data_IF_266447303154
#
_entry.id   IF_266447303154
#
_cell.length_a   1.000
_cell.length_b   1.000
_cell.length_c   1.000
_cell.angle_alpha   90.00
_cell.angle_beta   90.00
_cell.angle_gamma   90.00
#
_symmetry.space_group_name_H-M   'P 1'
#
loop_
_entity.id
_entity.type
_entity.pdbx_description
1 polymer ?
#
# COMPACT_ATOMS: atom_id res chain seq x y z
N UNK A 1 -20.47 3.35 -10.60
CA UNK A 1 -20.49 4.55 -10.68
C UNK A 1 -20.96 5.96 -10.48
N UNK A 2 -21.95 5.59 -11.37
CA UNK A 2 -22.73 7.07 -12.17
C UNK A 2 -24.14 7.02 -11.39
N UNK A 3 -24.66 5.93 -11.34
CA UNK A 3 -25.90 6.08 -10.75
C UNK A 3 -25.87 6.58 -9.06
N UNK A 4 -25.02 6.42 -8.15
CA UNK A 4 -24.69 7.05 -7.21
C UNK A 4 -24.17 8.42 -6.83
N UNK A 5 -23.62 8.65 -7.39
CA UNK A 5 -23.72 10.67 -7.51
C UNK A 5 -25.00 10.95 -7.88
N UNK A 6 -26.01 10.38 -8.44
CA UNK A 6 -27.31 11.62 -8.62
C UNK A 6 -28.22 11.37 -7.67
N UNK A 7 -28.02 10.56 -6.68
CA UNK A 7 -29.03 10.24 -5.40
C UNK A 7 -28.64 10.83 -3.88
N UNK A 8 -27.12 11.49 -3.76
CA UNK A 8 -26.32 12.25 -2.71
C UNK A 8 -24.97 12.69 -3.00
N UNK A 9 -25.52 13.91 -3.77
CA UNK A 9 -24.23 14.85 -4.10
C UNK A 9 -23.61 15.37 -3.23
N UNK A 10 -23.87 15.66 -1.69
CA UNK A 10 -23.31 16.34 -0.24
C UNK A 10 -23.01 15.28 0.46
N UNK A 11 -22.71 14.10 -0.05
CA UNK A 11 -21.93 13.27 1.01
C UNK A 11 -20.70 12.70 -0.13
N UNK A 12 -20.40 12.69 -1.14
CA UNK A 12 -19.51 12.74 -1.34
C UNK A 12 -18.24 13.71 -1.15
N UNK A 13 -18.32 14.64 -0.51
CA UNK A 13 -17.56 15.85 -0.27
C UNK A 13 -16.74 16.08 1.19
N UNK A 14 -17.37 14.88 1.65
CA UNK A 14 -16.92 15.09 3.52
C UNK A 14 -16.11 13.98 4.28
N UNK A 15 -15.93 12.66 3.46
CA UNK A 15 -15.17 11.98 3.76
C UNK A 15 -15.18 10.52 2.40
N UNK A 16 -13.56 10.51 2.52
CA UNK A 16 -13.50 9.18 1.20
C UNK A 16 -14.03 8.16 1.99
N UNK A 17 -13.85 7.92 3.12
CA UNK A 17 -14.20 6.64 3.77
C UNK A 17 -15.42 6.31 4.40
N UNK A 18 -16.29 6.96 4.18
CA UNK A 18 -18.13 7.40 4.52
C UNK A 18 -18.80 6.33 3.98
N UNK A 19 -18.88 6.59 2.57
CA UNK A 19 -19.58 5.52 1.96
C UNK A 19 -18.92 4.12 2.13
N UNK A 20 -17.01 4.08 2.23
CA UNK A 20 -17.08 2.18 2.69
C UNK A 20 -17.66 1.96 4.12
N UNK A 21 -17.75 2.88 5.54
CA UNK A 21 -18.04 2.47 6.59
C UNK A 21 -20.09 2.17 6.01
N UNK A 22 -20.31 3.47 5.77
CA UNK A 22 -21.91 3.14 5.30
C UNK A 22 -22.37 1.71 4.76
N UNK A 23 -21.02 1.50 3.39
CA UNK A 23 -21.61 -0.18 3.15
C UNK A 23 -21.44 -1.38 3.75
N UNK A 24 -20.25 -1.17 4.37
CA UNK A 24 -19.90 -1.88 5.20
C UNK A 24 -21.06 -2.35 6.93
N UNK A 25 -21.79 -1.05 7.09
CA UNK A 25 -22.63 -1.12 8.20
C UNK A 25 -24.18 -1.66 7.48
N UNK A 26 -24.03 -1.28 6.34
CA UNK A 26 -25.37 -1.43 6.16
C UNK A 26 -25.55 -3.27 5.31
N UNK A 27 -24.26 -3.44 4.76
CA UNK A 27 -24.23 -4.85 4.58
C UNK A 27 -24.36 -5.95 5.94
N UNK A 28 -23.63 -5.51 7.02
CA UNK A 28 -23.99 -6.12 8.95
C UNK A 28 -25.22 -5.81 9.17
N UNK A 29 -25.88 -4.83 8.87
CA UNK A 29 -27.55 -4.66 9.11
C UNK A 29 -28.30 -5.49 8.28
N UNK A 30 -27.94 -5.73 7.10
CA UNK A 30 -28.43 -6.31 6.05
C UNK A 30 -28.50 -7.63 6.53
N UNK A 31 -27.22 -8.15 6.17
CA UNK A 31 -27.24 -9.46 6.75
C UNK A 31 -27.61 -9.89 8.49
N UNK A 32 -27.88 -9.02 9.29
CA UNK A 32 -28.32 -9.19 10.67
C UNK A 32 -29.78 -9.59 11.13
N UNK A 33 -30.71 -8.16 9.57
CA UNK A 33 -31.91 -8.45 9.24
C UNK A 33 -32.37 -9.76 8.35
N UNK A 34 -31.31 -10.11 7.46
CA UNK A 34 -32.08 -11.26 6.76
C UNK A 34 -31.37 -12.50 7.42
N UNK A 35 -30.54 -12.61 8.44
CA UNK A 35 -30.05 -13.88 9.44
C UNK A 35 -30.21 -13.46 10.81
N UNK A 36 -30.71 -13.38 11.97
CA UNK A 36 -30.53 -12.76 13.09
C UNK A 36 -29.51 -13.36 13.85
N UNK A 37 -28.20 -12.66 14.00
CA UNK A 37 -27.15 -13.60 14.58
C UNK A 37 -27.38 -13.02 15.93
N UNK A 38 -27.33 -13.91 16.86
CA UNK A 38 -27.06 -13.77 18.50
C UNK A 38 -25.99 -12.00 18.60
N UNK A 39 -26.20 -11.34 19.14
CA UNK A 39 -25.55 -10.18 19.43
C UNK A 39 -24.01 -10.77 20.18
N UNK A 40 -24.09 -12.02 21.27
CA UNK A 40 -22.69 -12.41 21.29
C UNK A 40 -21.85 -12.91 20.51
N UNK A 41 -22.55 -13.60 18.83
CA UNK A 41 -21.82 -13.80 17.86
C UNK A 41 -21.22 -12.76 16.91
N UNK A 42 -21.66 -12.01 16.66
CA UNK A 42 -21.70 -10.58 16.23
C UNK A 42 -19.91 -9.99 16.93
N UNK A 43 -20.51 -10.11 18.03
CA UNK A 43 -19.13 -9.68 19.04
C UNK A 43 -18.08 -10.69 18.58
N UNK A 44 -18.07 -11.77 18.59
CA UNK A 44 -17.31 -12.64 18.80
C UNK A 44 -16.45 -12.42 17.17
N UNK A 45 -17.34 -12.57 16.30
CA UNK A 45 -16.52 -12.17 15.12
C UNK A 45 -16.10 -10.67 14.46
N UNK A 46 -16.68 -9.74 15.54
CA UNK A 46 -15.46 -8.46 15.59
C UNK A 46 -14.67 -8.07 16.32
N UNK A 47 -14.19 -9.21 17.50
CA UNK A 47 -13.05 -9.12 18.38
C UNK A 47 -12.81 -10.56 18.21
N UNK A 48 -12.47 -10.81 16.80
CA UNK A 48 -11.75 -11.96 16.97
C UNK A 48 -10.19 -11.69 16.50
N UNK A 49 -9.43 -12.37 17.17
CA UNK A 49 -7.50 -12.18 16.87
C UNK A 49 -7.08 -11.37 15.75
N UNK A 50 -7.66 -11.92 14.42
CA UNK A 50 -7.44 -11.52 13.67
C UNK A 50 -7.67 -10.28 12.92
N UNK A 51 -9.04 -9.58 13.26
CA UNK A 51 -9.72 -8.05 13.19
C UNK A 51 -8.73 -7.18 14.03
N UNK A 52 -8.36 -7.71 15.25
CA UNK A 52 -7.64 -6.43 16.23
C UNK A 52 -5.95 -6.80 15.64
N UNK A 53 -5.36 -7.80 15.11
CA UNK A 53 -4.04 -7.77 14.89
C UNK A 53 -4.00 -6.60 13.52
N UNK A 54 -5.23 -6.60 12.18
CA UNK A 54 -5.25 -5.86 11.70
C UNK A 54 -5.14 -4.21 11.92
N UNK A 55 -5.98 -4.02 12.45
CA UNK A 55 -6.22 -2.61 13.67
C UNK A 55 -5.18 -2.15 14.14
N UNK A 56 -4.34 -2.95 14.79
CA UNK A 56 -3.05 -2.99 15.50
C UNK A 56 -2.04 -2.78 14.98
N UNK A 57 -2.29 -3.48 13.03
CA UNK A 57 -1.01 -2.82 12.47
C UNK A 57 -1.15 -1.50 11.87
N UNK A 58 -2.46 -1.34 11.50
CA UNK A 58 -2.70 0.08 10.92
C UNK A 58 -2.75 1.62 11.90
N UNK A 59 -2.83 0.92 13.15
CA UNK A 59 -2.56 1.83 14.19
C UNK A 59 -0.83 2.11 14.10
N UNK A 60 -0.24 1.11 14.63
CA UNK A 60 1.71 1.40 14.50
C UNK A 60 1.91 1.98 13.25
N UNK A 61 1.43 1.94 11.44
CA UNK A 61 1.74 2.24 10.26
C UNK A 61 1.60 3.64 10.04
N UNK A 62 0.31 3.91 10.93
CA UNK A 62 -0.25 5.41 11.28
C UNK A 62 1.00 6.09 12.12
N UNK A 63 1.23 5.45 13.41
CA UNK A 63 2.46 6.24 14.35
C UNK A 63 3.59 6.35 13.80
N UNK A 64 3.75 4.96 13.16
CA UNK A 64 4.95 5.37 12.11
C UNK A 64 5.22 6.20 11.30
N UNK A 65 4.04 6.55 10.35
CA UNK A 65 4.44 7.96 9.38
C UNK A 65 4.14 9.32 10.23
N UNK A 66 3.31 9.08 11.38
CA UNK A 66 3.52 10.43 12.42
C UNK A 66 5.01 10.59 12.79
N UNK A 67 5.71 9.66 13.07
CA UNK A 67 6.92 9.95 13.26
C UNK A 67 8.16 10.23 12.44
N UNK A 68 7.49 9.62 11.50
CA UNK A 68 8.89 9.83 9.86
C UNK A 68 8.38 11.60 9.79
N UNK A 69 7.05 11.77 9.59
CA UNK A 69 6.66 13.24 9.79
C UNK A 69 6.96 14.68 10.58
N UNK A 70 7.53 13.69 12.14
CA UNK A 70 7.58 14.71 13.17
C UNK A 70 8.91 15.68 12.76
N UNK A 71 8.22 17.42 12.53
CA UNK A 71 9.30 17.90 12.89
C UNK A 71 10.22 17.94 13.97
N UNK A 72 11.72 18.49 13.39
CA UNK A 72 12.51 18.07 13.99
C UNK A 72 12.91 19.24 15.37
N UNK A 73 13.70 19.26 16.18
CA UNK A 73 14.18 20.23 16.60
C UNK A 73 14.15 21.74 16.33
N UNK A 74 14.82 21.97 14.96
CA UNK A 74 14.62 22.85 13.75
C UNK A 74 13.72 23.72 13.07
N UNK A 75 12.39 22.60 13.70
CA UNK A 75 11.14 22.89 12.73
C UNK A 75 10.90 22.22 11.36
N UNK A 76 12.40 22.02 10.82
CA UNK A 76 12.07 20.38 9.53
C UNK A 76 11.99 19.61 9.75
N UNK A 77 10.77 18.75 8.47
CA UNK A 77 10.16 17.35 8.74
C UNK A 77 11.81 16.64 8.54
N UNK A 78 11.70 15.45 9.47
CA UNK A 78 12.91 14.31 9.37
C UNK A 78 13.42 14.19 7.92
N UNK A 79 12.19 13.72 6.68
CA UNK A 79 12.41 13.91 5.51
C UNK A 79 13.13 14.70 4.46
N UNK A 80 12.97 15.96 5.15
CA UNK A 80 13.45 16.80 3.80
C UNK A 80 15.60 16.48 4.84
N UNK A 81 15.78 16.62 5.59
CA UNK A 81 17.26 16.30 5.69
C UNK A 81 17.42 15.69 5.71
N UNK A 82 16.72 14.05 5.51
CA UNK A 82 17.38 13.18 4.74
C UNK A 82 17.22 13.35 3.19
N UNK A 83 16.03 13.51 2.65
CA UNK A 83 16.72 14.04 1.00
C UNK A 83 17.32 15.01 1.28
N UNK A 84 18.06 16.17 1.96
CA UNK A 84 19.13 17.12 1.51
C UNK A 84 20.71 16.04 1.65
N UNK A 85 20.87 15.00 2.37
CA UNK A 85 21.72 14.44 2.65
C UNK A 85 21.82 13.33 1.20
N UNK A 86 21.07 12.50 1.31
CA UNK A 86 20.82 11.49 0.37
C UNK A 86 20.96 12.83 -1.24
N UNK A 87 20.64 13.68 -1.17
CA UNK A 87 20.91 14.83 -2.97
C UNK A 87 22.62 14.73 -2.46
N UNK A 88 23.09 15.07 -1.48
CA UNK A 88 24.61 15.24 -1.16
C UNK A 88 25.59 14.34 -1.31
N UNK A 89 24.67 12.75 -1.17
CA UNK A 89 25.22 11.53 -1.82
C UNK A 89 25.12 10.82 -2.73
N UNK A 90 24.80 11.88 -3.39
CA UNK A 90 24.19 11.64 -5.27
C UNK A 90 23.61 10.75 -5.63
N UNK A 91 22.28 10.12 -4.21
CA UNK A 91 21.48 8.93 -4.93
C UNK A 91 20.28 9.66 -5.13
N UNK A 92 19.29 9.64 -6.25
CA UNK A 92 18.31 9.78 -6.91
C UNK A 92 17.38 9.02 -5.99
N UNK A 93 16.33 10.14 -5.39
CA UNK A 93 14.99 9.57 -4.82
C UNK A 93 14.61 9.19 -5.12
N UNK A 94 13.82 9.05 -6.56
CA UNK A 94 13.77 7.66 -7.59
C UNK A 94 13.91 6.62 -7.12
N UNK A 95 15.47 6.07 -6.85
CA UNK A 95 15.40 4.91 -6.38
C UNK A 95 15.14 4.41 -4.96
N UNK A 96 15.42 5.21 -4.43
CA UNK A 96 14.26 4.86 -2.96
C UNK A 96 13.32 4.50 -3.06
N UNK A 97 12.30 5.30 -3.90
CA UNK A 97 11.14 5.02 -4.07
C UNK A 97 10.22 3.77 -4.80
N UNK A 98 11.50 3.40 -5.33
CA UNK A 98 11.80 1.85 -5.87
C UNK A 98 12.72 0.87 -5.30
N UNK A 99 13.39 0.98 -4.80
CA UNK A 99 14.20 -0.10 -3.62
C UNK A 99 13.44 -0.22 -2.50
N UNK A 100 12.98 0.80 -1.57
CA UNK A 100 12.66 0.72 -0.32
C UNK A 100 11.14 -0.07 -0.76
N UNK A 101 10.00 0.30 -1.18
CA UNK A 101 9.04 -0.93 -1.19
C UNK A 101 9.74 -2.57 -1.61
N UNK A 102 10.30 -2.58 -2.76
CA UNK A 102 10.90 -3.53 -3.38
C UNK A 102 11.52 -4.47 -2.31
N UNK A 103 12.38 -4.27 -1.69
CA UNK A 103 13.56 -4.88 -0.99
C UNK A 103 12.30 -5.31 0.80
N UNK A 104 11.19 -4.27 0.65
CA UNK A 104 10.28 -4.64 1.59
C UNK A 104 9.43 -5.41 1.77
N UNK A 105 8.86 -5.48 0.23
CA UNK A 105 7.64 -6.83 -0.38
C UNK A 105 8.90 -8.14 -0.50
N UNK A 106 10.09 -8.04 -0.60
CA UNK A 106 10.99 -9.34 -0.78
C UNK A 106 10.91 -9.95 0.77
N UNK A 107 11.33 -8.98 1.64
CA UNK A 107 11.44 -9.60 2.55
C UNK A 107 10.17 -9.43 3.70
N UNK A 108 8.91 -9.15 3.54
CA UNK A 108 7.66 -9.75 3.92
C UNK A 108 6.79 -10.56 3.67
N UNK A 109 7.24 -10.58 2.43
CA UNK A 109 5.91 -11.54 1.08
C UNK A 109 4.45 -11.40 1.19
N UNK A 110 4.83 -10.05 1.77
CA UNK A 110 2.82 -9.50 2.31
C UNK A 110 2.72 -8.25 1.87
N UNK A 111 1.38 -7.87 1.32
CA UNK A 111 1.18 -6.38 0.52
C UNK A 111 1.06 -5.40 1.83
N UNK A 112 0.42 -5.96 2.73
CA UNK A 112 0.34 -4.75 3.86
C UNK A 112 1.65 -4.13 4.70
N UNK A 113 2.58 -5.75 4.35
CA UNK A 113 4.27 -5.61 5.29
C UNK A 113 4.46 -4.55 4.37
N UNK A 114 5.00 -4.34 2.97
CA UNK A 114 5.66 -3.45 2.10
C UNK A 114 4.88 -2.09 1.90
N UNK A 115 3.39 -1.75 2.13
CA UNK A 115 2.46 -0.85 1.92
C UNK A 115 3.21 0.07 3.26
N UNK A 116 3.14 -0.80 4.91
CA UNK A 116 2.84 -0.40 5.68
C UNK A 116 4.06 0.29 6.19
N UNK A 117 5.33 -0.53 5.96
CA UNK A 117 6.91 0.15 6.09
C UNK A 117 7.28 1.26 4.62
N UNK A 118 6.44 1.09 3.73
CA UNK A 118 7.58 1.99 2.42
C UNK A 118 6.78 2.99 2.46
N UNK A 119 5.47 3.03 2.36
CA UNK A 119 4.54 4.38 1.67
C UNK A 119 4.67 5.44 2.49
N UNK A 120 4.60 5.42 4.12
CA UNK A 120 5.33 6.62 4.85
C UNK A 120 6.48 7.66 4.52
N UNK A 121 6.98 6.54 4.21
CA UNK A 121 8.61 7.19 3.73
C UNK A 121 7.86 7.82 2.57
N UNK A 122 7.95 7.07 1.29
CA UNK A 122 7.73 7.03 -0.01
C UNK A 122 6.37 8.79 -0.11
N UNK A 123 5.26 8.88 0.43
CA UNK A 123 4.23 10.13 0.59
C UNK A 123 5.63 11.38 1.60
N UNK A 124 6.12 10.58 1.91
CA UNK A 124 7.20 12.04 2.75
C UNK A 124 7.88 12.57 1.81
N UNK A 125 8.36 11.61 0.78
CA UNK A 125 8.95 12.20 -0.04
C UNK A 125 9.03 13.04 -1.19
N UNK A 126 7.37 12.84 -1.11
CA UNK A 126 6.98 13.84 -2.37
C UNK A 126 6.59 15.29 -1.83
N UNK A 127 6.77 15.55 -0.67
CA UNK A 127 6.81 17.11 0.15
C UNK A 127 5.48 17.56 0.15
N UNK A 128 5.29 18.90 0.48
CA UNK A 128 4.27 19.36 0.89
C UNK A 128 2.66 19.79 0.36
N UNK A 129 2.83 20.08 -1.31
CA UNK A 129 1.94 19.96 -2.26
C UNK A 129 2.43 19.62 -3.89
N UNK A 130 2.67 18.20 -3.35
CA UNK A 130 3.00 17.03 -4.66
C UNK A 130 1.50 17.43 -5.59
N UNK A 131 2.08 17.57 -7.05
CA UNK A 131 0.51 17.79 -7.86
C UNK A 131 -0.20 16.44 -7.75
N UNK A 132 -1.05 15.98 -8.37
CA UNK A 132 -2.03 15.04 -8.22
C UNK A 132 -1.67 13.49 -8.87
N UNK A 133 -0.92 14.37 -9.76
CA UNK A 133 -0.46 13.32 -10.96
C UNK A 133 0.88 12.80 -10.35
N UNK A 134 2.45 13.65 -9.74
CA UNK A 134 3.16 13.16 -8.98
C UNK A 134 2.87 12.41 -8.11
N UNK A 135 1.84 12.77 -7.37
CA UNK A 135 1.36 11.47 -6.04
C UNK A 135 1.06 9.95 -7.02
N UNK A 136 -0.06 10.27 -7.99
CA UNK A 136 -0.23 8.60 -8.77
C UNK A 136 0.86 8.00 -9.35
N UNK A 137 1.42 9.13 -10.06
CA UNK A 137 2.81 8.49 -10.88
C UNK A 137 4.01 8.03 -9.66
N UNK A 138 3.99 8.54 -8.30
CA UNK A 138 5.07 8.10 -7.44
C UNK A 138 4.66 7.07 -6.62
N UNK A 139 3.24 6.69 -6.35
CA UNK A 139 2.71 5.93 -5.58
C UNK A 139 2.31 4.61 -6.56
N UNK A 140 2.18 4.81 -8.05
CA UNK A 140 1.86 3.28 -8.75
C UNK A 140 3.68 3.23 -9.37
N UNK A 141 4.41 3.60 -9.16
CA UNK A 141 5.57 3.15 -9.41
C UNK A 141 6.20 2.55 -8.26
N UNK A 142 5.88 2.97 -6.97
CA UNK A 142 6.50 2.23 -5.73
C UNK A 142 5.98 0.98 -5.11
N UNK A 143 4.04 1.05 -5.49
CA UNK A 143 3.45 -0.27 -5.74
C UNK A 143 3.96 -0.92 -6.72
N UNK A 144 4.45 -0.84 -7.43
CA UNK A 144 4.46 -2.12 -8.93
C UNK A 144 6.19 -2.52 -8.34
N UNK A 145 6.82 -1.68 -8.03
CA UNK A 145 8.27 -2.54 -7.12
C UNK A 145 8.06 -3.33 -6.02
N UNK A 146 6.78 -2.94 -5.18
CA UNK A 146 6.55 -3.45 -4.22
C UNK A 146 6.09 -4.72 -3.95
N UNK A 147 5.35 -4.39 -5.19
CA UNK A 147 4.07 -6.06 -5.64
C UNK A 147 5.03 -7.13 -6.46
N UNK A 148 6.26 -6.00 -6.75
CA UNK A 148 7.33 -7.57 -7.55
C UNK A 148 8.27 -8.01 -6.51
N UNK A 149 8.63 -7.06 -5.95
CA UNK A 149 9.06 -7.47 -4.62
C UNK A 149 8.43 -8.59 -3.56
N UNK A 150 7.49 -8.49 -3.64
CA UNK A 150 6.82 -9.33 -3.05
C UNK A 150 5.99 -10.76 -3.56
N UNK A 151 6.12 -10.75 -4.85
CA UNK A 151 6.00 -11.62 -5.54
C UNK A 151 7.19 -12.71 -5.86
N UNK A 152 8.88 -12.07 -5.77
CA UNK A 152 10.05 -12.92 -6.03
C UNK A 152 9.99 -13.73 -4.40
N UNK A 153 9.49 -12.88 -3.23
CA UNK A 153 9.39 -13.61 -2.18
C UNK A 153 9.74 -14.76 -1.87
N UNK A 154 10.40 -15.35 -1.12
CA UNK A 154 10.38 -17.03 -0.62
C UNK A 154 9.46 -17.56 0.46
N UNK A 155 9.68 -16.74 1.11
CA UNK A 155 8.66 -16.60 2.32
C UNK A 155 7.13 -16.22 1.89
N UNK A 156 7.11 -15.96 0.04
CA UNK A 156 5.26 -15.15 0.15
C UNK A 156 4.67 -17.24 0.41
N UNK A 157 3.06 -16.54 1.12
CA UNK A 157 3.08 -18.03 1.60
C UNK A 157 2.10 -18.47 0.38
N UNK A 158 1.77 -18.59 -0.60
CA UNK A 158 0.81 -18.26 -1.90
C UNK A 158 1.86 -19.43 -2.52
N UNK A 159 3.53 -19.05 -2.89
CA UNK A 159 4.22 -19.64 -3.16
C UNK A 159 4.61 -20.91 -3.30
N UNK A 160 4.69 -20.80 -1.75
CA UNK A 160 4.75 -22.40 -0.19
C UNK A 160 4.02 -23.03 -1.20
N UNK A 161 2.97 -23.19 -0.92
CA UNK A 161 1.21 -23.55 -0.57
C UNK A 161 1.36 -24.28 -1.86
N UNK A 162 1.38 -23.24 -3.21
CA UNK A 162 1.48 -23.73 -4.39
C UNK A 162 2.11 -24.79 -4.58
N UNK A 163 3.62 -24.82 -4.26
CA UNK A 163 4.73 -25.63 -4.67
C UNK A 163 4.83 -26.80 -4.06
N UNK A 164 4.24 -26.50 -2.69
CA UNK A 164 4.03 -28.09 -1.52
C UNK A 164 2.63 -28.50 -2.32
N UNK A 165 1.51 -28.10 -2.73
CA UNK A 165 0.76 -28.58 -3.84
C UNK A 165 1.17 -29.76 -4.88
N UNK A 166 2.29 -29.04 -6.19
CA UNK A 166 2.74 -29.80 -7.18
C UNK A 166 3.71 -30.47 -7.06
N UNK A 167 4.45 -30.76 -5.92
CA UNK A 167 5.90 -31.02 -5.34
C UNK A 167 6.81 -30.26 -6.01
N UNK A 168 7.03 -29.29 -6.65
CA UNK A 168 7.86 -28.42 -7.44
C UNK A 168 8.86 -27.72 -6.40
N UNK A 169 10.32 -27.89 -7.03
CA UNK A 169 11.33 -26.99 -6.34
C UNK A 169 11.02 -25.19 -6.46
N UNK A 170 11.01 -24.49 -5.03
CA UNK A 170 11.13 -23.64 -5.23
C UNK A 170 11.50 -22.28 -5.97
N UNK A 171 12.96 -22.55 -5.94
CA UNK A 171 14.04 -21.68 -6.87
C UNK A 171 13.45 -21.96 -8.43
N UNK A 172 13.13 -23.14 -8.71
CA UNK A 172 12.25 -22.99 -10.08
C UNK A 172 11.41 -22.22 -10.23
N UNK A 173 9.85 -22.65 -9.75
CA UNK A 173 9.02 -21.41 -10.15
C UNK A 173 9.19 -20.07 -9.54
N UNK A 174 10.57 -20.10 -8.74
CA UNK A 174 11.37 -18.16 -8.66
C UNK A 174 11.53 -18.20 -9.67
N UNK A 175 12.12 -18.79 -10.19
CA UNK A 175 13.20 -18.61 -11.68
C UNK A 175 11.92 -18.30 -12.90
N UNK A 176 11.21 -18.54 -12.96
CA UNK A 176 9.64 -18.86 -13.65
C UNK A 176 8.82 -17.20 -13.50
N UNK A 177 8.84 -16.73 -12.26
CA UNK A 177 8.26 -15.67 -11.78
C UNK A 177 9.27 -14.72 -12.25
N UNK A 178 10.00 -14.78 -12.35
CA UNK A 178 11.04 -13.41 -12.72
C UNK A 178 10.70 -12.72 -14.04
N UNK A 179 10.58 -13.10 -14.84
CA UNK A 179 10.20 -12.68 -16.42
C UNK A 179 8.86 -11.97 -16.10
N UNK A 180 7.56 -12.76 -15.61
CA UNK A 180 6.78 -11.73 -15.75
C UNK A 180 6.71 -10.92 -14.10
N UNK A 181 7.65 -10.90 -13.07
CA UNK A 181 7.54 -9.93 -12.16
C UNK A 181 8.21 -8.57 -12.96
N UNK A 182 9.14 -8.94 -13.81
CA UNK A 182 10.20 -7.89 -14.60
C UNK A 182 9.81 -7.12 -15.81
N UNK A 183 8.36 -7.80 -16.02
CA UNK A 183 7.43 -7.22 -17.24
C UNK A 183 7.01 -5.79 -16.25
N UNK A 184 6.27 -6.81 -15.11
CA UNK A 184 5.24 -5.74 -14.14
C UNK A 184 6.54 -4.38 -13.90
N UNK A 185 7.63 -4.70 -13.62
CA UNK A 185 9.08 -3.54 -13.09
C UNK A 185 8.89 -2.49 -14.05
N UNK A 186 8.69 -3.08 -14.97
CA UNK A 186 8.71 -2.08 -16.65
C UNK A 186 7.70 -1.32 -17.01
N UNK A 187 6.14 -2.01 -16.83
CA UNK A 187 5.43 -1.63 -16.77
C UNK A 187 5.17 0.02 -15.72
N UNK A 188 5.42 -0.46 -14.35
CA UNK A 188 5.14 0.97 -13.60
C UNK A 188 6.41 1.94 -14.02
N UNK A 189 7.27 1.66 -14.28
CA UNK A 189 8.21 2.62 -14.96
C UNK A 189 7.84 3.27 -16.23
N UNK A 190 7.15 2.58 -16.94
CA UNK A 190 6.82 3.08 -18.62
C UNK A 190 5.15 3.76 -18.41
N UNK A 191 4.42 3.71 -17.23
CA UNK A 191 3.39 4.61 -16.68
C UNK A 191 3.80 5.53 -15.64
N UNK A 192 4.90 5.60 -15.14
CA UNK A 192 5.55 6.50 -14.38
C UNK A 192 5.92 7.69 -15.30
N UNK A 193 6.29 7.14 -16.23
CA UNK A 193 6.59 8.01 -17.63
C UNK A 193 5.95 8.61 -18.38
N UNK A 194 5.21 8.03 -18.43
CA UNK A 194 3.74 8.43 -19.33
C UNK A 194 2.73 9.34 -18.60
N UNK A 195 2.86 8.63 -17.22
CA UNK A 195 1.90 9.85 -16.38
C UNK A 195 2.74 11.08 -16.18
N UNK A 196 3.96 10.94 -16.18
CA UNK A 196 4.93 12.72 -15.95
C UNK A 196 4.96 13.93 -17.96
N UNK A 197 4.52 12.84 -18.74
CA UNK A 197 4.73 13.28 -19.90
C UNK A 197 3.30 13.58 -20.28
N UNK A 198 2.06 13.05 -19.81
CA UNK A 198 0.99 13.48 -20.17
C UNK A 198 0.67 14.57 -19.62
N UNK A 199 1.27 14.94 -18.05
CA UNK A 199 1.55 15.93 -17.22
C UNK A 199 1.84 17.25 -17.76
N UNK A 200 2.24 17.54 -19.14
CA UNK A 200 3.41 18.35 -19.22
C UNK A 200 4.83 18.85 -18.60
N UNK A 201 5.20 18.19 -17.72
CA UNK A 201 6.71 18.15 -17.64
C UNK A 201 7.77 17.64 -17.40
#
# INVERSE_FOLDING_TARGET
YTLVRLTLPAAATWNRYLPMAIGIAAAMLLVQWQRPVSADKLRTILFTRRQLSLVGIVMLVRAYGAFIEAPLANGVPLVETMRSELGQCGIPVMAIVMLLPFISGLASGLAIGFVGASFPIVVSLLGSDPTLCDMLATTALAYGFGQAGMMLSPVHVCLIVTNEHFATRLLHSLAGLLPPAFVVMVSAVLLHGLLRALSGC
#
